data_IF_761557656939
#
_entry.id   IF_761557656939
#
_cell.length_a   1.000
_cell.length_b   1.000
_cell.length_c   1.000
_cell.angle_alpha   90.00
_cell.angle_beta   90.00
_cell.angle_gamma   90.00
#
_symmetry.space_group_name_H-M   'P 1'
#
loop_
_entity.id
_entity.type
_entity.pdbx_description
1 polymer ?
#
# COMPACT_ATOMS: atom_id res chain seq x y z
N UNK A 1 2.65 -34.41 3.19
CA UNK A 1 2.64 -33.17 2.78
C UNK A 1 1.43 -32.61 3.81
N UNK A 2 1.79 -31.44 4.66
CA UNK A 2 1.17 -31.19 6.04
C UNK A 2 -0.37 -29.84 5.38
N UNK A 3 0.41 -29.36 4.46
CA UNK A 3 -0.84 -28.38 3.56
C UNK A 3 -0.14 -27.97 2.62
N UNK A 4 -1.07 -27.28 1.71
CA UNK A 4 -1.40 -26.53 0.54
C UNK A 4 -1.65 -25.03 0.70
N UNK A 5 -0.96 -24.02 0.96
CA UNK A 5 -1.63 -22.51 0.32
C UNK A 5 -1.53 -21.91 -0.74
N UNK A 6 -1.68 -21.19 -1.38
CA UNK A 6 -1.82 -20.38 -2.89
C UNK A 6 -2.45 -18.95 -2.10
N UNK A 7 -1.69 -18.48 -3.10
CA UNK A 7 -2.01 -16.19 -2.83
C UNK A 7 -1.88 -15.79 -4.16
N UNK A 8 -2.36 -14.53 -4.16
CA UNK A 8 -2.19 -13.86 -5.42
C UNK A 8 -1.46 -12.64 -4.84
N UNK A 9 -0.67 -12.07 -5.46
CA UNK A 9 0.54 -11.31 -5.38
C UNK A 9 -0.30 -9.68 -5.84
N UNK A 10 -0.57 -8.84 -5.03
CA UNK A 10 -1.31 -7.67 -5.67
C UNK A 10 0.03 -6.12 -5.92
N UNK A 11 0.38 -6.98 -7.52
CA UNK A 11 1.49 -6.10 -8.18
C UNK A 11 1.03 -5.10 -8.80
N UNK A 12 2.35 -4.09 -8.56
CA UNK A 12 2.04 -3.32 -9.92
C UNK A 12 3.39 -2.41 -10.42
N UNK A 13 3.55 -1.80 -11.86
CA UNK A 13 5.06 -0.80 -12.01
C UNK A 13 5.61 -0.25 -10.92
N UNK A 14 4.50 0.31 -9.98
CA UNK A 14 5.45 0.55 -8.67
C UNK A 14 4.40 0.35 -7.59
N UNK A 15 4.96 0.87 -6.49
CA UNK A 15 3.94 0.85 -5.30
C UNK A 15 3.26 2.33 -5.39
N UNK A 16 1.96 2.32 -4.84
CA UNK A 16 1.26 4.14 -4.94
C UNK A 16 1.29 4.02 -3.26
N UNK A 17 1.63 5.17 -2.89
CA UNK A 17 1.47 5.81 -1.88
C UNK A 17 1.09 7.31 -1.92
N UNK A 18 0.18 7.27 -2.63
CA UNK A 18 -0.41 9.08 -2.77
C UNK A 18 -1.92 9.33 -1.94
N UNK A 19 -1.68 10.95 -2.09
CA UNK A 19 -3.05 11.36 -1.46
C UNK A 19 -3.73 11.70 -3.23
N UNK A 20 -5.10 11.54 -3.28
CA UNK A 20 -6.27 12.22 -3.87
C UNK A 20 -7.00 12.30 -3.48
N UNK A 21 -7.70 13.95 -3.94
CA UNK A 21 -8.99 14.42 -3.91
C UNK A 21 -9.90 14.03 -4.37
N UNK A 22 -10.93 13.43 -3.22
CA UNK A 22 -12.07 12.36 -4.37
C UNK A 22 -13.09 13.20 -3.54
N UNK A 23 -13.78 13.93 -4.62
CA UNK A 23 -15.02 14.70 -4.28
C UNK A 23 -15.07 15.53 -2.91
N UNK A 24 -15.55 14.86 -1.42
CA UNK A 24 -14.95 15.70 0.01
C UNK A 24 -14.23 14.83 0.65
N UNK A 25 -13.85 13.75 0.23
CA UNK A 25 -12.86 13.08 1.22
C UNK A 25 -11.58 12.88 0.42
N UNK A 26 -10.38 13.14 1.11
CA UNK A 26 -9.02 12.79 0.70
C UNK A 26 -8.95 11.01 0.49
N UNK A 27 -8.10 10.42 -0.25
CA UNK A 27 -8.48 9.06 -0.50
C UNK A 27 -6.76 8.82 -0.25
N UNK A 28 -6.50 8.09 0.88
CA UNK A 28 -4.67 7.67 0.57
C UNK A 28 -4.72 6.53 -0.06
N UNK A 29 -3.71 6.42 -0.87
CA UNK A 29 -3.72 4.91 -1.76
C UNK A 29 -2.50 4.41 -0.93
N UNK A 30 -2.73 3.19 -0.79
CA UNK A 30 -1.23 2.27 -0.31
C UNK A 30 -1.52 0.67 -1.09
N UNK A 31 -1.26 0.76 -2.23
CA UNK A 31 -1.22 -0.71 -2.70
C UNK A 31 -0.08 -0.67 -4.56
N UNK A 32 -0.28 -1.95 -4.17
CA UNK A 32 0.52 -2.22 -5.05
C UNK A 32 1.72 -3.07 -5.29
N UNK A 33 2.18 -3.52 -3.41
CA UNK A 33 3.08 -4.08 -3.16
C UNK A 33 3.54 -5.75 -3.72
N UNK A 34 2.70 -6.23 -4.65
CA UNK A 34 3.38 -7.33 -5.19
C UNK A 34 3.72 -8.37 -4.07
N UNK A 35 5.52 -9.10 -4.06
CA UNK A 35 5.71 -10.13 -3.17
C UNK A 35 5.90 -9.17 -1.44
N UNK A 36 6.19 -7.95 -1.70
CA UNK A 36 7.12 -7.25 -0.78
C UNK A 36 6.14 -6.52 0.50
N UNK A 37 4.58 -6.66 0.35
CA UNK A 37 4.08 -5.74 1.15
C UNK A 37 4.65 -6.34 2.88
N UNK A 38 4.90 -7.27 2.77
CA UNK A 38 5.77 -7.49 4.73
C UNK A 38 7.17 -6.67 4.62
N UNK A 39 8.05 -6.72 3.76
CA UNK A 39 9.03 -5.73 3.72
C UNK A 39 8.83 -4.26 3.63
N UNK A 40 8.07 -4.08 3.00
CA UNK A 40 7.76 -2.55 2.50
C UNK A 40 6.87 -1.74 3.58
N UNK A 41 6.35 -2.98 4.58
CA UNK A 41 5.18 -2.19 5.51
C UNK A 41 4.97 -0.89 5.65
N UNK A 42 6.38 -0.79 7.33
CA UNK A 42 6.39 0.06 7.96
C UNK A 42 6.95 1.60 7.23
N UNK A 43 7.77 1.00 6.01
CA UNK A 43 8.15 2.20 4.88
C UNK A 43 6.88 3.02 4.11
N UNK A 44 5.90 2.52 3.83
CA UNK A 44 4.74 2.95 3.29
C UNK A 44 3.78 3.28 3.72
N UNK A 45 3.32 2.92 5.68
CA UNK A 45 2.62 3.34 6.79
C UNK A 45 3.48 4.53 6.69
N UNK A 46 4.74 4.99 7.32
CA UNK A 46 5.10 6.27 7.46
C UNK A 46 4.67 7.36 6.46
N UNK A 47 4.94 6.91 5.06
CA UNK A 47 4.60 7.68 4.08
C UNK A 47 3.20 8.40 4.28
N UNK A 48 2.26 7.16 4.44
CA UNK A 48 0.63 7.19 4.62
C UNK A 48 0.75 8.01 5.88
N UNK A 49 1.35 7.84 7.21
CA UNK A 49 0.95 9.20 7.99
C UNK A 49 1.63 10.76 7.73
N UNK A 50 2.89 10.59 6.71
CA UNK A 50 2.59 12.29 6.54
C UNK A 50 1.70 12.46 5.13
N UNK A 51 0.95 12.09 4.33
CA UNK A 51 0.46 12.08 3.72
C UNK A 51 -1.27 12.76 4.18
N UNK A 52 -1.45 12.05 5.49
CA UNK A 52 -2.50 12.14 6.10
C UNK A 52 -1.71 13.66 7.00
N UNK A 53 -0.94 13.72 7.25
CA UNK A 53 -0.29 15.23 8.54
C UNK A 53 -0.36 16.14 7.84
N UNK A 54 -0.86 16.48 5.95
CA UNK A 54 -0.36 17.29 5.59
C UNK A 54 0.54 18.24 5.22
N UNK A 55 2.21 17.04 5.32
CA UNK A 55 3.53 17.42 4.89
C UNK A 55 4.09 18.39 6.30
#
# INVERSE_FOLDING_TARGET
MIETITGLRPDRPSVRVEAEPIGRALCIHNYGHGGDGVTLSWGCAREVVNLVGGG
#
